data_IF_272546270542
#
_entry.id   IF_272546270542
#
_cell.length_a   1.000
_cell.length_b   1.000
_cell.length_c   1.000
_cell.angle_alpha   90.00
_cell.angle_beta   90.00
_cell.angle_gamma   90.00
#
_symmetry.space_group_name_H-M   'P 1'
#
loop_
_entity.id
_entity.type
_entity.pdbx_description
1 polymer ?
#
# COMPACT_ATOMS: atom_id res chain seq x y z
N UNK A 1 -4.46 -21.42 23.08
CA UNK A 1 -3.38 -21.05 21.78
C UNK A 1 -3.91 -19.97 21.37
N UNK A 2 -3.23 -18.57 21.09
CA UNK A 2 -3.74 -17.45 20.80
C UNK A 2 -3.77 -17.46 19.07
N UNK A 3 -4.56 -17.62 18.32
CA UNK A 3 -4.80 -17.53 16.62
C UNK A 3 -3.95 -15.89 16.16
N UNK A 4 -3.15 -15.76 15.39
CA UNK A 4 -2.74 -14.30 14.95
C UNK A 4 -3.08 -14.07 13.66
N UNK A 5 -4.22 -13.18 13.24
CA UNK A 5 -4.23 -12.91 11.59
C UNK A 5 -3.31 -11.74 11.45
N UNK A 6 -2.08 -11.22 10.67
CA UNK A 6 -1.67 -10.47 10.36
C UNK A 6 -2.49 -9.90 8.56
N UNK A 7 -2.97 -8.86 8.77
CA UNK A 7 -3.55 -8.89 7.31
C UNK A 7 -3.07 -7.26 7.15
N UNK A 8 -1.75 -7.50 5.93
CA UNK A 8 -1.52 -6.03 5.37
C UNK A 8 -2.49 -5.69 3.75
N UNK A 9 -2.84 -3.96 4.30
CA UNK A 9 -3.44 -3.46 3.18
C UNK A 9 -2.91 -2.81 2.47
N UNK A 10 -2.45 -2.79 1.16
CA UNK A 10 -1.72 -2.19 -0.19
C UNK A 10 -2.35 -1.65 -0.92
N UNK A 11 -2.52 -0.28 -0.57
CA UNK A 11 -3.15 0.89 -1.82
C UNK A 11 -2.35 1.36 -2.23
N UNK A 12 -2.55 2.72 -3.24
CA UNK A 12 -2.78 3.78 -3.97
C UNK A 12 -3.99 3.96 -4.36
N UNK A 13 -4.51 5.30 -4.85
CA UNK A 13 -4.77 6.17 -4.95
C UNK A 13 -4.97 5.55 -6.77
N UNK A 14 -5.91 5.66 -7.27
CA UNK A 14 -6.13 5.93 -9.14
C UNK A 14 -5.33 7.16 -9.74
N UNK A 15 -3.83 7.06 -10.32
CA UNK A 15 -3.32 8.47 -10.21
C UNK A 15 -3.28 9.08 -11.97
N UNK A 16 -3.79 8.06 -12.57
CA UNK A 16 -3.71 7.98 -13.92
C UNK A 16 -4.59 9.15 -14.45
N UNK A 17 -4.48 10.02 -15.06
CA UNK A 17 -5.68 10.94 -15.73
C UNK A 17 -6.14 10.54 -17.17
N UNK A 18 -7.23 9.80 -17.17
CA UNK A 18 -8.14 9.03 -18.40
C UNK A 18 -8.64 10.27 -19.31
N UNK A 19 -7.70 11.86 -19.18
CA UNK A 19 -8.00 12.47 -20.30
C UNK A 19 -6.77 12.57 -21.18
N UNK A 20 -5.18 12.47 -20.84
CA UNK A 20 -3.85 12.05 -21.42
C UNK A 20 -3.22 10.79 -21.03
N UNK A 21 -4.04 10.26 -20.16
CA UNK A 21 -2.93 8.34 -19.93
C UNK A 21 -1.92 8.87 -19.33
N UNK A 22 -1.65 9.77 -18.77
CA UNK A 22 -0.55 10.11 -17.86
C UNK A 22 -0.74 9.97 -15.80
N UNK A 23 -0.12 9.62 -15.52
CA UNK A 23 0.52 9.50 -14.09
C UNK A 23 0.74 10.71 -12.94
N UNK A 24 -0.27 11.42 -12.53
CA UNK A 24 -0.10 12.22 -12.10
C UNK A 24 0.91 12.32 -10.75
N UNK A 25 1.23 11.57 -10.48
CA UNK A 25 2.08 10.85 -9.25
C UNK A 25 3.09 9.77 -9.24
N UNK A 26 4.25 9.39 -8.94
CA UNK A 26 5.04 8.77 -9.43
C UNK A 26 4.82 7.34 -8.31
N UNK A 27 4.27 7.51 -7.54
CA UNK A 27 3.96 7.09 -6.29
C UNK A 27 3.55 5.22 -6.90
N UNK A 28 2.93 4.70 -7.19
CA UNK A 28 2.14 3.25 -7.86
C UNK A 28 3.73 2.79 -8.23
N UNK A 29 4.61 3.41 -8.92
CA UNK A 29 6.00 2.99 -9.32
C UNK A 29 6.72 3.21 -8.50
N UNK A 30 7.32 4.14 -7.37
CA UNK A 30 8.19 4.14 -5.98
C UNK A 30 7.94 2.74 -5.54
N UNK A 31 6.39 3.25 -4.67
CA UNK A 31 6.07 1.58 -3.79
C UNK A 31 5.74 0.58 -4.32
N UNK A 32 5.79 0.53 -5.76
CA UNK A 32 6.41 -0.89 -6.55
C UNK A 32 7.31 -1.35 -6.26
N UNK A 33 8.45 -0.98 -6.91
CA UNK A 33 9.97 -0.63 -6.47
C UNK A 33 10.32 -1.42 -5.10
N UNK A 34 9.61 -0.63 -3.83
CA UNK A 34 10.03 -0.57 -2.44
C UNK A 34 9.38 -1.69 -1.55
N UNK A 35 8.10 -1.69 -1.77
CA UNK A 35 7.06 -1.83 -0.36
C UNK A 35 6.10 -3.43 -1.26
N UNK A 36 6.12 -3.60 -2.66
CA UNK A 36 5.13 -4.86 -2.51
C UNK A 36 5.92 -5.94 -3.21
N UNK A 37 6.88 -6.15 -3.61
CA UNK A 37 7.58 -7.31 -4.45
C UNK A 37 8.18 -8.15 -2.79
N UNK A 38 9.46 -7.27 -2.08
CA UNK A 38 9.87 -7.87 -0.78
C UNK A 38 8.93 -8.02 0.15
N UNK A 39 7.40 -8.00 0.25
CA UNK A 39 6.85 -8.16 1.61
C UNK A 39 6.22 -9.52 1.00
N UNK A 40 6.26 -9.83 0.07
CA UNK A 40 5.83 -11.09 -0.44
C UNK A 40 6.98 -12.10 -0.73
N UNK A 41 8.06 -11.91 -1.57
CA UNK A 41 9.01 -12.76 -1.46
C UNK A 41 9.82 -13.24 -0.01
N UNK A 42 9.72 -12.11 0.77
CA UNK A 42 9.93 -12.63 1.79
C UNK A 42 9.93 -13.83 2.63
N UNK A 43 8.42 -13.97 2.16
CA UNK A 43 7.65 -15.46 3.70
C UNK A 43 8.38 -16.70 2.56
N UNK A 44 9.21 -16.72 1.63
CA UNK A 44 10.05 -18.17 1.24
C UNK A 44 11.10 -18.18 2.39
N UNK A 45 11.11 -17.44 3.02
CA UNK A 45 12.04 -17.66 4.10
C UNK A 45 11.21 -18.09 5.53
N UNK A 46 10.22 -17.78 5.56
CA UNK A 46 9.35 -18.34 6.71
C UNK A 46 8.12 -19.32 6.26
N UNK A 47 8.01 -20.63 5.43
CA UNK A 47 7.52 -21.82 4.84
C UNK A 47 6.21 -21.73 5.83
N UNK A 48 6.45 -21.37 7.42
CA UNK A 48 5.41 -21.88 8.40
C UNK A 48 4.43 -20.48 8.10
N UNK A 49 5.11 -19.63 8.36
CA UNK A 49 4.19 -18.65 8.92
C UNK A 49 2.97 -18.16 7.41
N UNK A 50 1.87 -17.63 7.82
CA UNK A 50 0.52 -17.68 7.10
C UNK A 50 0.27 -16.03 7.27
N UNK A 51 0.35 -15.11 6.22
CA UNK A 51 -0.45 -14.08 6.17
C UNK A 51 -1.45 -13.48 5.25
N UNK A 52 -1.84 -12.77 5.53
CA UNK A 52 -3.11 -12.11 4.13
C UNK A 52 -3.14 -10.51 4.28
N UNK A 53 -2.50 -10.90 2.58
CA UNK A 53 -2.58 -9.07 1.72
C UNK A 53 -3.51 -8.66 1.15
N UNK A 54 -4.33 -7.79 1.09
CA UNK A 54 -5.00 -7.27 0.46
C UNK A 54 -4.62 -6.22 -0.42
N UNK A 55 -4.72 -6.44 -1.73
CA UNK A 55 -4.67 -5.73 -2.98
C UNK A 55 -5.69 -5.12 -3.67
N UNK A 56 -5.55 -3.40 -3.46
CA UNK A 56 -6.82 -2.82 -4.04
C UNK A 56 -6.64 -2.95 -5.61
N UNK A 57 -8.06 -3.40 -6.31
CA UNK A 57 -8.04 -3.51 -7.68
C UNK A 57 -7.28 -2.26 -8.35
N UNK A 58 -7.00 -0.96 -8.41
CA UNK A 58 -7.06 0.23 -8.60
C UNK A 58 -5.34 0.02 -8.80
N UNK A 59 -4.87 -0.33 -7.67
CA UNK A 59 -3.97 -0.15 -7.48
C UNK A 59 -2.76 -1.37 -8.72
N UNK A 60 -3.31 -2.65 -8.33
CA UNK A 60 -3.08 -3.31 -9.07
C UNK A 60 -3.20 -3.40 -10.83
N UNK A 61 -3.96 -2.37 -11.40
CA UNK A 61 -4.34 -2.10 -12.79
C UNK A 61 -3.54 -1.39 -13.34
N UNK A 62 -2.48 -0.38 -12.22
CA UNK A 62 -1.81 0.87 -12.74
C UNK A 62 -0.15 0.15 -12.67
N UNK A 63 -0.05 -1.02 -12.07
CA UNK A 63 1.35 -1.89 -11.86
C UNK A 63 1.35 -2.51 -12.94
N UNK A 64 0.64 -2.96 -13.11
CA UNK A 64 0.49 -3.67 -14.35
C UNK A 64 0.85 -3.04 -15.81
N UNK A 65 0.30 -1.72 -15.79
CA UNK A 65 0.45 -0.46 -16.44
C UNK A 65 1.98 -0.19 -16.52
N UNK A 66 2.51 -0.01 -15.51
CA UNK A 66 3.77 0.77 -15.17
C UNK A 66 4.92 -1.30 -15.44
N UNK A 67 4.45 -2.28 -15.10
CA UNK A 67 5.39 -3.19 -15.38
C UNK A 67 5.34 -3.54 -17.04
N UNK A 68 4.47 -3.22 -18.15
CA UNK A 68 4.03 -3.65 -19.04
C UNK A 68 4.81 -2.14 -20.17
N UNK A 69 5.86 -1.42 -19.30
CA UNK A 69 5.89 -0.15 -20.03
C UNK A 69 5.31 0.74 -20.51
N UNK A 70 3.70 0.50 -20.19
CA UNK A 70 2.83 1.32 -21.41
C UNK A 70 2.68 2.87 -20.20
N UNK A 71 3.06 2.68 -18.82
CA UNK A 71 2.30 3.79 -18.36
C UNK A 71 3.84 4.72 -18.19
N UNK A 72 3.23 5.71 -18.17
CA UNK A 72 4.39 7.35 -17.73
C UNK A 72 4.28 8.11 -16.69
N UNK A 73 4.60 8.69 -16.16
CA UNK A 73 4.70 9.51 -15.14
C UNK A 73 5.91 10.87 -15.63
N UNK A 74 5.71 11.80 -15.42
CA UNK A 74 6.21 13.13 -15.34
C UNK A 74 8.13 12.73 -14.84
N UNK A 75 7.84 12.36 -13.72
CA UNK A 75 9.32 12.58 -13.11
C UNK A 75 9.77 11.09 -13.80
N UNK A 76 9.26 10.00 -13.94
CA UNK A 76 10.01 8.89 -15.20
C UNK A 76 11.06 9.98 -16.22
N UNK A 77 9.73 10.76 -16.89
CA UNK A 77 10.12 11.27 -17.98
C UNK A 77 11.31 11.84 -17.94
N UNK A 78 11.25 12.70 -16.56
CA UNK A 78 12.15 13.49 -16.44
C UNK A 78 13.58 12.67 -15.43
N UNK A 79 12.98 11.87 -15.44
CA UNK A 79 14.34 11.01 -14.95
C UNK A 79 15.21 10.58 -15.69
N UNK A 80 14.63 10.07 -16.58
CA UNK A 80 15.36 9.55 -18.23
C UNK A 80 16.17 10.55 -18.76
N UNK A 81 15.52 11.56 -19.14
CA UNK A 81 16.08 12.68 -20.36
C UNK A 81 17.63 13.27 -20.07
N UNK A 82 18.77 13.06 -20.74
CA UNK A 82 19.95 13.55 -20.54
C UNK A 82 19.94 15.15 -19.61
N UNK A 83 21.00 15.28 -18.67
CA UNK A 83 20.80 16.24 -18.16
C UNK A 83 20.84 17.95 -19.00
N UNK A 84 21.84 17.69 -20.10
CA UNK A 84 22.30 18.75 -21.08
C UNK A 84 20.82 18.98 -22.00
N UNK A 85 19.52 18.15 -22.10
CA UNK A 85 18.67 18.71 -22.82
C UNK A 85 17.38 19.34 -21.73
N UNK A 86 17.80 19.15 -20.62
CA UNK A 86 17.05 19.60 -19.66
C UNK A 86 16.54 21.21 -19.29
N UNK A 87 15.44 21.68 -19.99
CA UNK A 87 15.31 23.46 -19.53
C UNK A 87 15.73 23.45 -18.25
N UNK A 88 15.63 24.72 -17.51
CA UNK A 88 15.63 25.38 -16.61
C UNK A 88 14.30 25.24 -15.82
N UNK A 89 13.09 24.96 -16.65
CA UNK A 89 11.66 24.76 -15.50
C UNK A 89 11.95 23.42 -15.25
N UNK A 90 12.43 22.38 -16.10
CA UNK A 90 12.51 21.33 -15.56
C UNK A 90 13.83 20.83 -14.60
N UNK A 91 14.56 21.67 -14.69
CA UNK A 91 15.83 21.33 -13.73
C UNK A 91 15.47 22.10 -12.05
N UNK A 92 14.49 22.77 -12.19
CA UNK A 92 13.95 23.46 -11.04
C UNK A 92 12.81 22.48 -10.30
N UNK A 93 12.48 21.95 -11.53
CA UNK A 93 10.76 20.41 -11.05
C UNK A 93 11.57 19.68 -10.64
N UNK A 94 13.03 18.94 -11.07
CA UNK A 94 13.83 18.38 -10.56
C UNK A 94 14.10 18.37 -9.21
N UNK A 95 14.74 19.24 -9.06
CA UNK A 95 15.53 20.06 -7.60
C UNK A 95 14.29 19.85 -6.32
N UNK A 96 12.83 20.14 -7.25
CA UNK A 96 11.93 20.23 -5.55
C UNK A 96 11.21 18.93 -5.94
N UNK A 97 11.26 17.57 -6.48
CA UNK A 97 10.23 16.57 -6.66
C UNK A 97 11.28 15.31 -6.28
N UNK A 98 12.78 15.34 -6.59
CA UNK A 98 13.22 13.89 -6.66
C UNK A 98 13.82 14.10 -5.00
N UNK A 99 13.40 14.68 -4.33
CA UNK A 99 14.00 14.61 -2.87
C UNK A 99 12.64 13.61 -2.15
N UNK A 100 11.61 13.54 -2.49
CA UNK A 100 10.44 12.84 -2.07
C UNK A 100 10.36 11.42 -1.53
N UNK A 101 11.49 11.29 -0.78
CA UNK A 101 11.76 9.83 0.09
C UNK A 101 11.88 10.29 1.54
N UNK A 102 11.73 9.55 2.70
CA UNK A 102 12.38 9.75 4.03
C UNK A 102 13.15 10.10 4.13
N UNK A 103 13.64 11.35 4.56
CA UNK A 103 15.33 11.67 5.07
C UNK A 103 15.59 10.99 5.54
N UNK A 104 15.28 10.21 6.64
CA UNK A 104 16.77 9.92 7.68
C UNK A 104 16.59 8.42 7.54
N UNK A 105 15.73 7.95 6.64
CA UNK A 105 15.70 6.45 6.17
C UNK A 105 16.18 5.87 4.77
N UNK A 106 15.92 7.18 4.26
CA UNK A 106 16.45 6.84 2.59
C UNK A 106 17.32 7.86 1.59
N UNK A 107 16.88 8.76 2.23
CA UNK A 107 18.02 9.79 1.66
C UNK A 107 19.84 9.80 2.60
N UNK A 108 19.54 10.16 3.77
CA UNK A 108 20.80 10.18 4.26
C UNK A 108 21.52 9.00 4.71
N UNK A 109 20.98 7.61 4.61
CA UNK A 109 21.69 6.68 3.95
C UNK A 109 22.70 6.58 2.86
N UNK A 110 22.81 7.52 2.05
CA UNK A 110 23.35 7.16 1.00
C UNK A 110 24.12 8.75 0.84
N UNK A 111 25.93 9.18 1.20
CA UNK A 111 26.19 9.96 0.94
C UNK A 111 26.17 10.89 -0.58
N UNK A 112 26.02 10.78 -1.26
CA UNK A 112 26.26 11.38 -2.29
C UNK A 112 24.49 12.28 -2.33
N UNK A 113 23.21 11.20 -2.06
CA UNK A 113 22.05 11.97 -2.43
C UNK A 113 21.44 12.48 -1.14
N UNK A 114 22.60 12.73 -0.11
CA UNK A 114 22.50 13.68 0.93
C UNK A 114 23.26 14.89 0.82
N UNK A 115 24.03 14.35 0.19
CA UNK A 115 25.06 15.60 -0.65
C UNK A 115 24.23 16.88 -1.69
N UNK A 116 23.70 16.04 -2.25
CA UNK A 116 22.70 16.87 -3.51
C UNK A 116 21.55 17.72 -2.57
N UNK A 117 20.92 16.94 -2.15
CA UNK A 117 19.66 17.60 -0.56
C UNK A 117 20.47 18.86 -0.02
N UNK A 118 21.78 18.31 0.59
CA UNK A 118 22.28 19.57 1.40
C UNK A 118 22.39 21.08 0.30
N UNK A 119 23.06 20.61 -0.78
CA UNK A 119 23.43 21.34 -1.91
C UNK A 119 21.96 22.30 -2.61
N UNK A 120 20.85 21.79 -2.47
CA UNK A 120 19.59 22.43 -2.74
C UNK A 120 19.22 23.10 -1.50
N UNK A 121 19.38 23.13 -0.34
CA UNK A 121 18.72 23.41 0.65
C UNK A 121 18.94 24.56 0.70
N UNK A 122 20.80 24.92 0.68
CA UNK A 122 21.33 25.62 0.49
C UNK A 122 21.47 26.85 -0.34
N UNK A 123 20.58 27.16 -1.10
CA UNK A 123 19.76 27.85 -2.08
C UNK A 123 19.70 27.15 -3.76
N UNK A 124 19.82 26.26 -4.32
CA UNK A 124 20.19 25.54 -5.64
C UNK A 124 21.46 26.23 -6.60
N UNK A 125 22.03 26.96 -5.72
CA UNK A 125 22.70 27.15 -7.09
C UNK A 125 24.11 26.21 -7.58
N UNK A 126 24.71 26.21 -8.91
CA UNK A 126 25.61 25.26 -9.63
C UNK A 126 25.65 23.91 -9.20
N UNK A 127 24.50 23.47 -9.70
CA UNK A 127 24.01 22.28 -9.76
C UNK A 127 24.63 22.08 -11.49
N UNK A 128 26.05 21.02 -11.43
CA UNK A 128 26.12 20.70 -12.66
C UNK A 128 25.45 19.49 -13.34
N UNK A 129 25.44 19.20 -14.91
CA UNK A 129 24.72 18.34 -15.32
C UNK A 129 24.99 17.02 -14.98
N UNK A 130 26.14 16.54 -14.28
CA UNK A 130 26.65 14.96 -13.59
C UNK A 130 25.64 15.50 -11.84
N UNK A 131 25.99 16.72 -11.39
CA UNK A 131 24.87 16.43 -10.01
C UNK A 131 23.48 16.42 -10.27
N UNK A 132 22.83 16.62 -11.27
CA UNK A 132 21.33 16.11 -12.19
C UNK A 132 21.50 14.68 -12.12
N UNK A 133 22.67 14.04 -13.41
CA UNK A 133 22.47 13.00 -13.52
C UNK A 133 22.15 11.77 -12.30
N UNK A 134 23.10 12.52 -11.30
CA UNK A 134 23.54 11.59 -9.96
C UNK A 134 21.84 11.35 -9.30
N UNK A 135 21.44 13.16 -9.39
CA UNK A 135 19.87 12.72 -8.58
C UNK A 135 18.97 12.13 -9.56
N UNK A 136 18.97 11.95 -10.74
CA UNK A 136 18.28 11.24 -11.19
C UNK A 136 18.30 9.81 -10.87
N UNK A 137 19.63 9.44 -10.87
CA UNK A 137 19.74 8.00 -10.34
C UNK A 137 19.38 7.59 -9.01
N UNK A 138 19.00 8.19 -8.20
CA UNK A 138 19.44 8.29 -6.46
C UNK A 138 17.87 8.53 -6.19
N UNK A 139 17.02 9.26 -6.66
CA UNK A 139 15.92 9.36 -6.74
C UNK A 139 14.78 8.22 -7.09
N UNK A 140 15.71 7.48 -7.56
CA UNK A 140 14.70 6.18 -8.26
C UNK A 140 15.74 4.49 -6.97
N UNK A 141 16.98 4.61 -6.87
CA UNK A 141 17.81 3.88 -6.81
C UNK A 141 17.26 3.59 -5.21
N UNK A 142 17.01 5.04 -4.07
CA UNK A 142 16.78 4.96 -2.89
C UNK A 142 15.80 4.27 -2.81
N UNK A 143 14.17 3.86 -3.60
CA UNK A 143 13.25 3.46 -3.89
C UNK A 143 13.14 2.10 -3.57
N UNK A 144 14.38 1.59 -4.39
CA UNK A 144 15.09 -0.20 -4.90
C UNK A 144 15.08 -1.22 -3.40
N UNK A 145 13.60 -2.25 -3.19
CA UNK A 145 13.53 -2.96 -2.22
C UNK A 145 14.93 -3.66 -1.72
N UNK A 146 14.72 -3.63 -0.61
CA UNK A 146 15.96 -4.33 0.11
C UNK A 146 16.48 -6.28 -0.33
N UNK A 147 15.68 -6.55 -1.05
CA UNK A 147 15.71 -7.89 -1.49
C UNK A 147 16.85 -7.48 -2.94
N UNK A 148 16.55 -6.43 -3.52
CA UNK A 148 17.40 -6.50 -5.07
C UNK A 148 18.71 -5.69 -4.38
N UNK A 149 18.50 -4.91 -3.16
CA UNK A 149 20.22 -4.16 -2.91
C UNK A 149 20.80 -5.43 -2.32
N UNK A 150 20.02 -6.82 -1.90
CA UNK A 150 21.15 -7.43 -1.39
C UNK A 150 21.01 -8.59 -2.41
N UNK A 151 20.83 -9.08 -3.33
CA UNK A 151 20.89 -9.77 -4.51
C UNK A 151 21.09 -9.43 -6.26
N UNK A 152 20.71 -8.34 -6.26
CA UNK A 152 20.85 -7.64 -7.59
C UNK A 152 22.48 -6.82 -7.85
N UNK A 153 23.51 -7.56 -8.92
CA UNK A 153 24.38 -7.01 -8.70
C UNK A 153 24.72 -5.75 -9.48
N UNK A 154 23.97 -5.40 -10.32
CA UNK A 154 23.71 -4.00 -10.72
C UNK A 154 23.46 -3.16 -10.01
N UNK A 155 22.38 -3.43 -9.13
CA UNK A 155 22.27 -2.12 -8.05
C UNK A 155 22.91 -1.95 -7.01
N UNK A 156 23.90 -2.87 -6.85
CA UNK A 156 24.81 -3.03 -5.49
C UNK A 156 26.05 -2.43 -6.15
N UNK A 157 25.92 -2.54 -7.37
CA UNK A 157 27.28 -1.34 -8.07
C UNK A 157 26.93 0.04 -8.66
N UNK A 158 25.39 -0.04 -8.60
CA UNK A 158 25.00 1.76 -8.81
C UNK A 158 24.85 2.19 -6.75
N UNK A 159 24.62 1.40 -5.96
CA UNK A 159 25.08 2.23 -4.79
C UNK A 159 26.09 2.13 -4.47
N UNK A 160 27.31 1.14 -4.54
CA UNK A 160 28.53 1.53 -4.75
C UNK A 160 29.12 2.50 -5.44
N UNK A 161 29.31 2.62 -6.58
CA UNK A 161 29.41 3.62 -7.06
C UNK A 161 29.58 5.47 -6.79
N UNK A 162 28.20 5.24 -6.57
CA UNK A 162 27.64 6.38 -5.41
C UNK A 162 27.17 8.05 -6.16
N UNK A 163 28.34 8.40 -6.88
CA UNK A 163 28.40 9.20 -7.74
C UNK A 163 28.60 8.98 -8.99
N UNK A 164 28.97 10.05 -10.02
CA UNK A 164 29.76 10.43 -11.37
C UNK A 164 28.92 9.21 -12.48
N UNK A 165 27.53 9.02 -12.12
CA UNK A 165 26.53 7.85 -12.86
C UNK A 165 26.84 8.16 -13.98
N UNK A 166 26.79 7.48 -14.99
CA UNK A 166 26.93 7.68 -16.63
C UNK A 166 24.96 7.28 -16.98
N UNK A 167 24.88 8.16 -18.40
CA UNK A 167 23.56 7.32 -18.85
C UNK A 167 23.17 5.78 -19.01
N UNK A 168 24.41 4.87 -19.28
CA UNK A 168 24.21 4.04 -19.14
C UNK A 168 23.55 3.48 -17.75
N UNK A 169 24.32 3.90 -16.49
CA UNK A 169 23.68 3.54 -15.27
C UNK A 169 22.55 3.87 -14.76
N UNK A 170 21.50 5.00 -15.23
CA UNK A 170 20.61 5.10 -15.71
C UNK A 170 19.81 4.63 -16.33
N UNK A 171 19.88 4.28 -17.43
CA UNK A 171 19.01 2.62 -18.23
C UNK A 171 19.32 1.38 -17.38
N UNK A 172 20.30 0.88 -16.81
CA UNK A 172 20.46 -0.42 -16.24
C UNK A 172 19.13 -0.40 -15.01
N UNK A 173 19.21 0.95 -14.77
CA UNK A 173 18.57 1.24 -13.22
C UNK A 173 17.19 1.23 -13.71
N UNK A 174 16.58 1.43 -14.53
CA UNK A 174 15.38 1.46 -15.26
C UNK A 174 15.17 0.18 -15.84
N UNK A 175 16.06 -1.10 -16.33
CA UNK A 175 15.70 -2.40 -16.28
C UNK A 175 15.62 -2.90 -15.13
N UNK A 176 16.11 -2.74 -14.45
CA UNK A 176 16.07 -3.39 -13.26
C UNK A 176 14.56 -3.07 -12.33
N UNK A 177 14.23 -1.75 -12.98
CA UNK A 177 12.66 -1.01 -12.33
C UNK A 177 11.74 -1.80 -12.99
N UNK A 178 11.60 -1.99 -14.35
CA UNK A 178 10.57 -2.89 -14.88
C UNK A 178 11.27 -4.53 -14.41
N UNK A 179 11.99 -5.01 -14.12
CA UNK A 179 12.19 -6.32 -13.80
C UNK A 179 11.43 -6.32 -12.27
N UNK A 180 11.48 -5.68 -11.50
CA UNK A 180 10.79 -5.41 -9.89
C UNK A 180 9.33 -5.18 -10.29
N UNK A 181 8.65 -4.42 -10.91
CA UNK A 181 7.60 -4.14 -11.20
C UNK A 181 7.09 -6.03 -12.10
N UNK A 182 7.48 -6.24 -12.74
CA UNK A 182 7.01 -7.53 -13.26
C UNK A 182 7.13 -8.39 -12.23
N UNK A 183 7.32 -8.82 -11.27
CA UNK A 183 7.85 -9.60 -10.70
C UNK A 183 6.30 -9.29 -9.27
N UNK A 184 6.07 -8.36 -9.15
CA UNK A 184 5.47 -7.81 -8.15
C UNK A 184 4.00 -8.71 -7.97
N UNK A 185 3.19 -8.73 -9.04
CA UNK A 185 1.76 -9.33 -9.41
C UNK A 185 2.15 -11.07 -9.32
N UNK A 186 3.26 -11.56 -9.84
CA UNK A 186 3.43 -13.42 -10.10
C UNK A 186 4.21 -13.40 -8.48
N UNK A 187 4.46 -12.52 -7.80
CA UNK A 187 4.95 -12.85 -6.89
C UNK A 187 3.97 -13.57 -5.08
N UNK A 188 3.04 -12.56 -5.81
CA UNK A 188 1.76 -12.78 -4.94
C UNK A 188 1.33 -14.25 -4.92
N UNK A 189 0.60 -13.97 -6.41
CA UNK A 189 -0.04 -15.28 -7.13
C UNK A 189 1.59 -16.95 -6.57
N UNK A 190 1.92 -16.62 -6.76
CA UNK A 190 2.96 -17.84 -6.45
C UNK A 190 3.39 -17.74 -4.83
N UNK A 191 2.94 -17.05 -3.93
CA UNK A 191 2.96 -16.90 -2.53
C UNK A 191 1.79 -17.88 -2.15
N UNK A 192 0.61 -17.12 -2.78
CA UNK A 192 -0.80 -18.62 -2.52
C UNK A 192 -0.86 -19.75 -3.09
N UNK A 193 -0.49 -19.57 -4.19
CA UNK A 193 -0.40 -21.38 -4.62
C UNK A 193 0.71 -22.41 -3.88
N UNK A 194 1.28 -21.55 -3.08
CA UNK A 194 2.16 -22.16 -1.88
C UNK A 194 1.78 -22.38 -0.76
N UNK A 195 0.59 -22.31 -0.31
CA UNK A 195 -0.52 -21.91 0.18
C UNK A 195 0.01 -21.12 1.73
N UNK A 196 0.87 -19.83 1.28
CA UNK A 196 1.56 -19.00 2.75
C UNK A 196 0.52 -18.13 2.74
N UNK A 197 0.05 -17.31 1.60
CA UNK A 197 -0.91 -16.31 1.82
C UNK A 197 -2.31 -16.43 1.45
N UNK A 198 -3.44 -15.36 2.02
CA UNK A 198 -4.43 -15.44 1.66
C UNK A 198 -4.20 -14.09 0.89
N UNK A 199 -5.05 -13.74 -0.52
CA UNK A 199 -5.02 -12.75 -1.11
C UNK A 199 -6.28 -12.38 -1.13
N UNK A 200 -6.81 -11.32 -0.72
CA UNK A 200 -8.10 -10.54 -0.12
C UNK A 200 -8.17 -9.17 -1.38
N UNK A 201 -9.61 -8.99 -1.57
CA UNK A 201 -9.49 -7.12 -2.08
C UNK A 201 -9.94 -6.29 -1.32
N UNK A 202 -10.43 -5.11 -2.20
CA UNK A 202 -10.78 -4.21 -1.35
C UNK A 202 -11.99 -3.88 -2.73
N UNK A 203 -13.20 -3.00 -2.92
CA UNK A 203 -13.77 -2.55 -3.24
C UNK A 203 -12.81 -1.59 -4.53
N UNK A 204 -12.94 -1.95 -5.91
CA UNK A 204 -12.39 -1.38 -6.94
C UNK A 204 -11.47 -0.31 -6.89
N UNK A 205 -12.30 1.03 -6.84
CA UNK A 205 -11.79 1.93 -6.78
C UNK A 205 -11.89 2.66 -5.20
N UNK A 206 -11.13 2.19 -4.50
CA UNK A 206 -11.75 2.28 -3.27
C UNK A 206 -12.55 2.73 -2.65
N UNK A 207 -14.13 3.33 -2.80
CA UNK A 207 -15.22 4.02 -2.58
C UNK A 207 -15.14 3.72 -0.92
N UNK A 208 -15.64 4.29 0.10
CA UNK A 208 -16.19 4.12 0.92
C UNK A 208 -17.76 3.88 0.68
N UNK A 209 -18.10 2.17 0.56
CA UNK A 209 -19.32 1.71 0.34
C UNK A 209 -20.41 2.40 0.68
N UNK A 210 -20.64 2.72 2.16
CA UNK A 210 -21.71 2.79 3.11
C UNK A 210 -21.91 3.88 2.12
N UNK A 211 -21.25 5.71 2.14
CA UNK A 211 -21.73 6.60 1.25
C UNK A 211 -22.43 6.67 0.03
N UNK A 212 -21.78 5.41 -1.32
CA UNK A 212 -22.46 5.25 -2.54
C UNK A 212 -23.43 4.55 -2.38
N UNK A 213 -24.18 3.73 -0.88
CA UNK A 213 -25.32 2.80 -0.67
C UNK A 213 -26.32 3.96 -0.03
N UNK A 214 -25.89 4.86 0.69
CA UNK A 214 -26.63 6.08 1.02
C UNK A 214 -25.60 7.07 2.32
N UNK A 215 -25.79 8.25 1.77
CA UNK A 215 -25.19 9.40 2.22
C UNK A 215 -25.21 9.38 3.89
N UNK A 216 -26.81 9.40 4.19
CA UNK A 216 -27.29 9.49 5.11
C UNK A 216 -27.11 8.64 6.29
N UNK A 217 -26.61 7.34 5.50
CA UNK A 217 -25.90 6.80 7.08
C UNK A 217 -24.69 7.20 7.63
N UNK A 218 -24.59 8.29 7.60
CA UNK A 218 -23.60 9.29 8.48
C UNK A 218 -24.09 9.96 9.25
N UNK A 219 -25.44 9.85 9.32
CA UNK A 219 -26.63 10.67 10.48
C UNK A 219 -26.88 9.94 11.76
N UNK A 220 -26.38 8.64 11.42
CA UNK A 220 -26.83 7.24 12.20
C UNK A 220 -25.34 7.44 13.21
N UNK A 221 -24.26 7.99 13.35
CA UNK A 221 -23.16 7.57 13.99
C UNK A 221 -22.68 9.26 14.21
N UNK A 222 -23.32 10.42 13.48
CA UNK A 222 -22.99 12.32 13.51
C UNK A 222 -24.74 12.64 13.49
N UNK A 223 -25.43 12.09 14.20
CA UNK A 223 -26.84 12.97 13.78
C UNK A 223 -26.97 14.41 13.69
N UNK A 224 -25.93 15.50 13.82
CA UNK A 224 -25.60 16.48 13.87
C UNK A 224 -25.16 16.99 12.83
N UNK A 225 -24.42 16.21 12.03
CA UNK A 225 -23.65 16.51 11.25
C UNK A 225 -24.11 17.64 9.59
N UNK A 226 -24.01 18.44 9.05
CA UNK A 226 -24.25 18.49 7.00
C UNK A 226 -24.05 16.81 6.06
N UNK A 227 -25.07 16.64 5.74
CA UNK A 227 -25.18 16.03 4.70
C UNK A 227 -25.20 16.42 3.29
N UNK A 228 -24.98 15.73 1.67
CA UNK A 228 -25.45 16.47 0.71
C UNK A 228 -26.84 16.26 0.59
N UNK A 229 -27.53 17.27 -0.25
CA UNK A 229 -29.19 17.17 -0.29
C UNK A 229 -29.06 17.81 -2.33
N UNK A 230 -30.11 16.87 -2.61
CA UNK A 230 -30.44 15.87 -2.26
C UNK A 230 -29.34 14.52 -2.46
N UNK A 231 -29.37 13.61 -1.30
CA UNK A 231 -28.79 12.85 -0.83
C UNK A 231 -28.43 11.70 -1.60
N UNK A 232 -26.86 10.95 -1.92
CA UNK A 232 -26.58 10.42 -2.82
C UNK A 232 -27.22 8.97 -2.43
N UNK A 233 -27.63 8.24 -3.44
CA UNK A 233 -28.10 6.77 -3.37
C UNK A 233 -28.18 6.08 -4.27
N UNK A 234 -26.65 5.28 -4.49
CA UNK A 234 -26.42 4.67 -5.42
C UNK A 234 -25.96 3.26 -4.81
N UNK A 235 -26.69 2.45 -4.50
CA UNK A 235 -26.21 1.24 -4.06
C UNK A 235 -25.76 -0.13 -4.66
N UNK A 236 -26.47 0.34 -6.48
CA UNK A 236 -26.06 -0.37 -7.49
C UNK A 236 -24.16 -0.29 -8.44
N UNK A 237 -23.67 1.42 -7.83
CA UNK A 237 -22.01 1.39 -8.30
C UNK A 237 -21.29 0.52 -7.16
N UNK A 238 -21.97 0.37 -5.62
CA UNK A 238 -21.30 -0.26 -4.49
C UNK A 238 -21.74 -1.76 -4.99
N UNK A 239 -22.32 -2.36 -5.56
CA UNK A 239 -22.25 -3.77 -6.09
C UNK A 239 -21.54 -4.15 -7.05
N UNK A 240 -21.47 -2.88 -8.04
CA UNK A 240 -20.39 -2.79 -9.40
C UNK A 240 -19.25 -3.04 -8.87
N UNK A 241 -18.65 -2.32 -7.58
CA UNK A 241 -17.17 -1.90 -7.24
C UNK A 241 -16.90 -3.51 -6.48
N UNK A 242 -17.67 -4.10 -6.18
CA UNK A 242 -17.53 -4.95 -5.36
C UNK A 242 -17.23 -6.05 -6.59
N UNK A 243 -18.28 -6.01 -7.65
CA UNK A 243 -18.40 -6.95 -8.89
C UNK A 243 -16.96 -6.69 -9.56
N UNK A 244 -16.31 -5.24 -9.89
CA UNK A 244 -15.05 -5.46 -10.65
C UNK A 244 -13.97 -5.98 -9.74
N UNK A 245 -13.99 -5.77 -8.90
CA UNK A 245 -12.73 -6.70 -7.78
C UNK A 245 -12.43 -7.61 -7.53
N UNK A 246 -13.51 -8.96 -8.09
CA UNK A 246 -13.97 -9.55 -8.06
C UNK A 246 -13.17 -10.06 -9.84
N UNK A 247 -13.54 -9.84 -10.68
CA UNK A 247 -13.11 -10.26 -11.79
C UNK A 247 -11.80 -9.61 -12.11
N UNK A 248 -11.48 -8.76 -11.24
CA UNK A 248 -10.00 -8.31 -11.90
C UNK A 248 -8.88 -9.16 -10.49
N UNK A 249 -9.01 -9.27 -9.26
CA UNK A 249 -8.75 -10.62 -8.67
C UNK A 249 -8.59 -12.07 -9.26
N UNK A 250 -9.64 -12.58 -10.00
CA UNK A 250 -9.51 -13.92 -10.57
C UNK A 250 -8.78 -13.91 -12.15
N UNK A 251 -8.74 -12.16 -12.73
CA UNK A 251 -7.88 -12.43 -13.70
C UNK A 251 -6.28 -12.29 -13.86
N UNK A 252 -6.12 -11.89 -12.25
CA UNK A 252 -4.64 -11.74 -11.52
C UNK A 252 -4.06 -13.00 -11.00
N UNK A 253 -5.18 -13.64 -10.77
CA UNK A 253 -4.66 -14.81 -9.26
C UNK A 253 -5.66 -16.04 -9.52
N UNK A 254 -6.55 -16.24 -10.52
CA UNK A 254 -6.79 -17.09 -11.32
C UNK A 254 -8.08 -17.79 -10.20
N UNK A 255 -8.49 -16.88 -9.05
CA UNK A 255 -9.76 -17.81 -8.43
C UNK A 255 -10.05 -16.12 -7.82
N UNK A 256 -11.44 -16.24 -7.52
CA UNK A 256 -12.39 -15.24 -6.91
C UNK A 256 -11.68 -15.08 -5.33
N UNK A 257 -11.91 -13.68 -4.71
CA UNK A 257 -11.21 -13.78 -3.50
C UNK A 257 -12.42 -13.97 -2.08
N UNK A 258 -11.85 -14.50 -1.50
CA UNK A 258 -12.98 -14.74 0.05
C UNK A 258 -13.16 -13.58 0.58
N UNK A 259 -12.06 -12.97 1.12
CA UNK A 259 -12.13 -11.74 1.90
C UNK A 259 -12.22 -10.42 1.72
N UNK A 260 -12.86 -9.47 1.45
CA UNK A 260 -13.07 -8.34 1.81
C UNK A 260 -12.53 -7.26 2.67
N UNK A 261 -11.64 -6.72 2.74
CA UNK A 261 -11.19 -5.32 3.06
C UNK A 261 -12.02 -4.28 2.62
N UNK A 262 -13.07 -3.34 3.23
CA UNK A 262 -13.88 -2.29 3.18
C UNK A 262 -12.94 -1.27 3.05
N UNK A 263 -12.97 -0.40 2.23
CA UNK A 263 -12.41 0.78 1.89
C UNK A 263 -12.17 1.59 3.30
N UNK A 264 -11.27 1.94 4.08
CA UNK A 264 -10.97 2.68 4.91
C UNK A 264 -11.16 1.70 6.64
N UNK A 265 -11.77 0.47 6.40
CA UNK A 265 -12.63 -0.45 7.43
C UNK A 265 -14.15 0.18 7.02
N UNK A 266 -15.01 1.03 6.64
CA UNK A 266 -15.85 1.74 6.25
C UNK A 266 -16.92 0.67 6.02
N UNK A 267 -18.26 0.37 6.93
CA UNK A 267 -19.36 -0.30 7.13
C UNK A 267 -20.44 0.29 7.29
N UNK A 268 -21.47 -0.71 6.92
CA UNK A 268 -23.21 -0.28 7.09
C UNK A 268 -23.69 -1.75 7.01
N UNK A 269 -24.73 -2.01 7.39
CA UNK A 269 -25.73 -3.31 7.23
C UNK A 269 -25.74 -3.56 5.75
N UNK A 270 -26.14 -2.68 4.77
CA UNK A 270 -26.06 -2.82 3.28
C UNK A 270 -25.37 -3.10 2.45
N UNK A 271 -24.09 -2.53 3.02
CA UNK A 271 -22.72 -2.55 2.65
C UNK A 271 -22.12 -4.37 2.70
N UNK A 272 -22.74 -4.66 3.89
CA UNK A 272 -22.33 -6.11 4.11
C UNK A 272 -23.03 -6.94 3.91
N UNK A 273 -24.14 -6.57 3.29
CA UNK A 273 -25.75 -7.38 3.04
C UNK A 273 -24.89 -7.43 0.86
N UNK A 274 -24.63 -6.05 0.92
CA UNK A 274 -23.62 -6.55 -0.90
C UNK A 274 -22.47 -6.91 -0.79
N UNK A 275 -21.48 -7.20 0.23
CA UNK A 275 -20.38 -7.93 -0.16
C UNK A 275 -20.74 -9.69 0.56
N UNK A 276 -21.74 -9.96 1.02
CA UNK A 276 -22.30 -11.32 1.36
C UNK A 276 -23.05 -12.03 -0.08
N UNK A 277 -23.76 -10.80 -0.80
CA UNK A 277 -24.19 -11.61 -1.80
C UNK A 277 -23.23 -10.89 -3.13
N UNK A 278 -22.62 -10.16 -3.12
CA UNK A 278 -21.50 -10.37 -3.93
C UNK A 278 -20.43 -11.62 -3.99
N UNK A 279 -20.63 -12.55 -2.68
CA UNK A 279 -19.92 -13.98 -2.45
C UNK A 279 -18.63 -13.87 -1.86
N UNK A 280 -18.23 -12.76 -1.02
CA UNK A 280 -17.83 -12.75 0.17
C UNK A 280 -17.67 -13.67 1.34
N UNK A 281 -16.73 -14.09 1.72
CA UNK A 281 -16.95 -15.07 2.97
C UNK A 281 -17.07 -14.06 3.87
N UNK A 282 -15.55 -13.33 3.91
CA UNK A 282 -15.73 -12.68 5.64
C UNK A 282 -15.10 -11.11 5.13
N UNK A 283 -14.87 -10.41 5.77
CA UNK A 283 -14.78 -8.75 5.92
C UNK A 283 -14.31 -8.34 7.22
N UNK A 284 -13.24 -7.30 6.97
CA UNK A 284 -12.31 -6.94 8.46
C UNK A 284 -12.92 -5.48 8.91
N UNK A 285 -13.06 -5.03 9.92
CA UNK A 285 -13.27 -3.65 10.18
C UNK A 285 -12.94 -3.37 11.72
N UNK A 286 -12.85 -2.19 12.32
CA UNK A 286 -12.38 -1.65 13.69
C UNK A 286 -12.70 -2.18 15.24
N UNK A 287 -12.21 -2.38 15.80
CA UNK A 287 -12.63 -2.39 17.28
C UNK A 287 -13.47 -1.88 17.42
N UNK A 288 -13.32 -0.65 17.65
CA UNK A 288 -14.68 0.08 17.93
C UNK A 288 -15.71 0.24 17.71
N UNK A 289 -16.06 -0.33 16.15
CA UNK A 289 -17.35 -0.21 15.68
C UNK A 289 -17.95 -1.87 16.27
N UNK A 290 -17.24 -2.70 16.73
CA UNK A 290 -17.65 -3.75 17.79
C UNK A 290 -18.60 -3.54 18.85
N UNK A 291 -17.46 -2.50 19.59
CA UNK A 291 -17.60 -2.09 21.00
C UNK A 291 -18.82 -1.29 20.92
N UNK A 292 -19.34 -0.62 19.81
CA UNK A 292 -20.50 0.43 20.10
C UNK A 292 -21.24 -0.49 19.91
N UNK A 293 -21.79 -1.70 19.03
CA UNK A 293 -22.48 -2.90 18.61
C UNK A 293 -22.78 -3.64 19.67
N UNK A 294 -21.62 -4.05 20.51
CA UNK A 294 -22.12 -5.12 21.63
C UNK A 294 -22.41 -4.30 22.99
N UNK A 295 -21.78 -2.42 23.22
CA UNK A 295 -22.13 -1.97 24.42
C UNK A 295 -21.12 -2.46 25.10
N UNK A 296 -19.70 -2.48 24.67
CA UNK A 296 -18.39 -3.17 25.52
C UNK A 296 -17.36 -2.09 24.96
N UNK A 297 -16.55 -1.66 26.17
CA UNK A 297 -15.40 -0.58 26.04
C UNK A 297 -14.27 -1.62 25.89
N UNK A 298 -13.42 -1.51 25.20
CA UNK A 298 -11.82 -2.64 25.32
C UNK A 298 -11.12 -1.87 26.06
N UNK A 299 -10.74 -2.41 26.84
CA UNK A 299 -9.70 -1.71 28.13
C UNK A 299 -8.37 -2.45 27.77
N UNK A 300 -7.15 -1.49 27.76
CA UNK A 300 -5.91 -2.39 27.87
C UNK A 300 -5.32 -1.78 29.43
N UNK A 301 -4.68 -3.00 30.35
CA UNK A 301 -3.53 -2.59 31.38
C UNK A 301 -2.52 -1.66 30.86
N UNK A 302 -1.46 -1.31 32.00
CA UNK A 302 -0.57 -0.68 32.08
C UNK A 302 0.23 -1.24 30.87
N UNK A 303 0.08 -2.46 30.59
CA UNK A 303 1.39 -2.75 29.50
C UNK A 303 0.80 -2.98 28.10
N UNK A 304 -0.40 -2.87 27.78
CA UNK A 304 -0.91 -2.41 26.85
C UNK A 304 -1.50 -4.33 26.49
N UNK A 305 -1.91 -4.61 27.27
CA UNK A 305 -2.42 -5.55 26.69
C UNK A 305 -4.36 -5.77 26.66
N UNK A 306 -4.65 -6.26 26.29
CA UNK A 306 -6.29 -6.55 26.52
C UNK A 306 -7.04 -7.26 27.43
N UNK A 307 -7.44 -6.16 28.34
CA UNK A 307 -8.53 -6.74 29.06
C UNK A 307 -9.58 -7.52 29.05
N UNK A 308 -9.88 -9.03 29.55
CA UNK A 308 -10.87 -9.88 28.53
C UNK A 308 -10.97 -9.51 26.86
N UNK A 309 -9.94 -10.36 26.40
CA UNK A 309 -9.65 -10.46 25.09
C UNK A 309 -10.77 -11.22 24.22
N UNK A 310 -11.36 -11.86 24.44
CA UNK A 310 -12.54 -13.29 23.93
C UNK A 310 -13.16 -12.85 23.33
N UNK A 311 -14.12 -11.64 23.19
CA UNK A 311 -15.09 -10.86 22.73
C UNK A 311 -14.33 -9.93 21.60
N UNK A 312 -12.81 -9.63 21.27
CA UNK A 312 -12.62 -9.03 20.16
C UNK A 312 -12.14 -9.46 19.20
N UNK A 313 -11.37 -11.08 19.87
CA UNK A 313 -10.40 -12.53 19.41
C UNK A 313 -11.39 -13.19 18.96
N UNK A 314 -12.60 -13.15 18.60
CA UNK A 314 -13.60 -14.15 17.67
C UNK A 314 -13.72 -13.22 16.95
N UNK A 315 -14.50 -14.21 15.49
CA UNK A 315 -15.18 -13.82 14.47
C UNK A 315 -16.35 -13.81 14.48
N UNK A 316 -17.15 -12.75 14.19
CA UNK A 316 -18.51 -13.09 14.49
C UNK A 316 -19.67 -12.75 13.08
N UNK A 317 -20.67 -13.89 12.95
CA UNK A 317 -21.54 -13.93 12.25
C UNK A 317 -22.42 -12.44 11.89
N UNK A 318 -22.04 -11.61 11.07
CA UNK A 318 -22.98 -10.48 10.75
C UNK A 318 -24.09 -10.73 9.75
N UNK A 319 -25.55 -10.74 10.41
CA UNK A 319 -26.86 -11.49 9.86
C UNK A 319 -27.62 -9.80 9.48
N UNK A 320 -27.69 -9.52 8.05
CA UNK A 320 -28.26 -8.88 7.68
C UNK A 320 -29.37 -8.89 6.35
N UNK A 321 -30.71 -9.17 6.91
CA UNK A 321 -32.04 -9.46 6.24
C UNK A 321 -31.87 -11.16 6.07
N UNK A 322 -31.92 -11.88 4.80
CA UNK A 322 -31.23 -12.43 4.96
C UNK A 322 -29.71 -13.36 4.13
N UNK A 323 -28.60 -11.99 4.30
CA UNK A 323 -27.26 -12.12 3.88
C UNK A 323 -26.77 -12.64 5.40
N UNK A 324 -26.11 -13.08 5.21
CA UNK A 324 -24.57 -13.21 6.20
C UNK A 324 -23.36 -13.21 5.91
N UNK A 325 -22.28 -12.24 6.67
CA UNK A 325 -21.04 -12.63 6.35
C UNK A 325 -20.34 -12.79 7.66
N UNK A 326 -19.07 -13.58 7.95
CA UNK A 326 -17.74 -13.45 8.51
C UNK A 326 -17.44 -12.52 8.82
N UNK A 327 -17.32 -11.02 10.13
CA UNK A 327 -16.38 -10.16 10.40
C UNK A 327 -15.34 -10.41 11.06
N UNK A 328 -14.29 -10.15 11.26
CA UNK A 328 -13.75 -9.93 11.78
C UNK A 328 -12.82 -8.39 12.42
N UNK A 329 -12.69 -8.02 13.69
CA UNK A 329 -12.33 -6.90 14.13
C UNK A 329 -10.85 -6.29 14.33
N UNK A 330 -9.98 -4.99 13.88
CA UNK A 330 -8.75 -5.43 14.77
C UNK A 330 -8.39 -4.63 15.79
N UNK A 331 -7.48 -5.41 16.28
CA UNK A 331 -6.94 -5.01 17.42
C UNK A 331 -6.09 -3.60 17.07
N UNK A 332 -7.05 -2.37 17.60
CA UNK A 332 -6.24 -0.85 16.60
C UNK A 332 -4.77 -0.50 17.18
N UNK A 333 -4.89 -0.89 18.78
CA UNK A 333 -3.40 -0.51 19.57
C UNK A 333 -2.40 -1.51 18.44
N UNK A 334 -2.56 -2.63 18.70
CA UNK A 334 -1.42 -4.01 18.37
C UNK A 334 -0.58 -3.25 16.78
N UNK A 335 -2.36 -3.05 15.89
CA UNK A 335 -1.79 -2.33 14.03
C UNK A 335 -1.06 -1.39 14.38
N UNK A 336 -1.75 -0.70 15.53
CA UNK A 336 -1.23 0.90 14.98
C UNK A 336 0.82 0.68 15.68
N UNK A 337 0.94 0.29 16.72
CA UNK A 337 2.29 -0.61 16.93
C UNK A 337 3.30 -0.64 15.91
N UNK A 338 2.50 -1.60 14.73
CA UNK A 338 3.16 -1.78 13.52
C UNK A 338 2.97 -0.75 12.59
N UNK A 339 2.18 -0.44 12.05
CA UNK A 339 2.25 0.99 11.15
C UNK A 339 2.89 2.17 11.84
N UNK A 340 2.80 2.80 12.65
CA UNK A 340 3.44 4.02 13.27
C UNK A 340 4.77 3.59 14.38
N UNK A 341 5.05 2.93 15.52
CA UNK A 341 5.86 2.81 16.49
C UNK A 341 7.05 1.76 16.15
N UNK A 342 7.03 0.71 15.48
CA UNK A 342 7.67 -0.29 15.28
C UNK A 342 8.99 -0.12 14.01
N UNK A 343 7.98 0.81 13.40
CA UNK A 343 9.04 1.34 11.84
C UNK A 343 10.20 1.75 12.36
N UNK A 344 10.54 2.21 13.29
CA UNK A 344 11.70 3.20 14.41
C UNK A 344 12.19 2.24 15.43
N UNK A 345 12.18 0.80 15.23
CA UNK A 345 12.63 -0.18 16.40
C UNK A 345 13.77 -0.85 15.50
N UNK A 346 14.49 -1.53 16.28
CA UNK A 346 15.17 -3.00 15.86
C UNK A 346 13.93 -3.93 15.93
N UNK A 347 14.02 -5.00 14.46
CA UNK A 347 13.07 -6.11 14.20
C UNK A 347 12.76 -7.30 15.58
N UNK A 348 13.87 -7.88 16.21
CA UNK A 348 13.36 -8.89 17.36
C UNK A 348 12.54 -8.06 18.45
N UNK A 349 13.20 -6.58 18.54
CA UNK A 349 12.38 -5.77 19.64
C UNK A 349 11.37 -5.62 19.79
N UNK A 350 10.65 -4.89 18.29
CA UNK A 350 9.66 -4.81 18.06
C UNK A 350 8.70 -6.10 18.13
N UNK A 351 9.00 -7.29 17.49
CA UNK A 351 8.34 -8.49 17.15
C UNK A 351 8.05 -8.71 18.70
N UNK A 352 9.48 -8.99 19.61
CA UNK A 352 9.21 -9.10 20.95
C UNK A 352 8.34 -8.32 21.64
N UNK A 353 8.21 -7.39 21.93
CA UNK A 353 7.41 -6.65 22.33
C UNK A 353 5.30 -6.67 22.04
N UNK A 354 5.66 -7.11 20.53
CA UNK A 354 4.52 -7.31 20.19
C UNK A 354 3.93 -8.57 20.58
N UNK A 355 4.50 -9.54 20.78
CA UNK A 355 4.27 -10.58 21.48
C UNK A 355 3.55 -10.61 22.90
N UNK A 356 4.87 -10.21 23.51
CA UNK A 356 4.55 -9.44 24.91
C UNK A 356 3.01 -8.80 25.25
N UNK A 357 2.55 -7.95 24.48
CA UNK A 357 1.27 -7.09 24.38
C UNK A 357 -0.11 -8.20 23.90
N UNK A 358 0.12 -9.46 23.50
CA UNK A 358 -0.90 -9.84 22.86
C UNK A 358 -0.95 -11.08 23.69
N UNK A 359 -0.39 -11.67 24.54
CA UNK A 359 -0.15 -12.72 25.78
C UNK A 359 -0.19 -12.24 27.46
#
# INVERSE_FOLDING_TARGET
MTQVAILWHMHQPYYEDLATGEHVLPWVRLHGLKDYYGMAALMREFPQVKLTFNLVPSLLVQLESFAEDRARDWHLELGLKPPAELSDTERRTILSEFFHAPRGRMIDLYPRYAELLQKRDQGGGGYTDQDFLDLQVWHKLAWVDPFYLDNDPRVRRLVQKQRHFSEEDKLDLRAVELEILRRVIPEYREAAERGQVELSTSPFYHPILPLLCDTDIYLKTHPSSSVPRPPFQYPEDAAEQLARARQCHERLFGHQPAGLWPSEGSVSDEAAALAAKAGFQWMATDEAILGRTIEREFRRDAHGRLEQPEPLYRPYAVQVGASQIACLFRDHSLSDLIGFVYAGWQADAAASDFINRLV
#
